data_IF_628136409918
#
_entry.id   IF_628136409918
#
_cell.length_a   1.000
_cell.length_b   1.000
_cell.length_c   1.000
_cell.angle_alpha   90.00
_cell.angle_beta   90.00
_cell.angle_gamma   90.00
#
_symmetry.space_group_name_H-M   'P 1'
#
loop_
_entity.id
_entity.type
_entity.pdbx_description
1 polymer ?
#
# COMPACT_ATOMS: atom_id res chain seq x y z
N UNK A 1 9.94 13.39 -35.75
CA UNK A 1 8.65 14.35 -35.55
C UNK A 1 8.55 13.42 -34.11
N UNK A 2 8.75 14.11 -32.76
CA UNK A 2 7.84 13.61 -31.27
C UNK A 2 6.74 12.85 -31.30
N UNK A 3 6.05 11.62 -31.28
CA UNK A 3 5.20 11.52 -30.87
C UNK A 3 4.97 11.58 -29.53
N UNK A 4 4.24 12.66 -28.88
CA UNK A 4 4.00 12.63 -27.51
C UNK A 4 2.68 11.54 -27.25
N UNK A 5 3.15 10.60 -27.16
CA UNK A 5 2.51 9.67 -26.12
C UNK A 5 1.68 9.98 -24.52
N UNK A 6 0.22 9.85 -24.75
CA UNK A 6 -0.17 10.69 -23.00
C UNK A 6 0.32 9.57 -22.17
N UNK A 7 0.99 10.01 -21.38
CA UNK A 7 1.44 9.25 -19.60
C UNK A 7 -0.22 8.84 -19.13
N UNK A 8 -0.10 7.06 -19.18
CA UNK A 8 -0.50 6.88 -18.41
C UNK A 8 -1.88 6.14 -18.08
N UNK A 9 -2.21 5.33 -18.45
CA UNK A 9 -3.34 4.15 -17.89
C UNK A 9 -3.01 3.09 -17.81
N UNK A 10 -1.78 2.60 -18.42
CA UNK A 10 -1.69 0.98 -18.75
C UNK A 10 -0.80 0.73 -17.08
N UNK A 11 -0.41 -0.59 -17.35
CA UNK A 11 0.54 -1.50 -16.34
C UNK A 11 2.23 -0.49 -16.31
N UNK A 12 2.68 -0.08 -15.26
CA UNK A 12 3.77 0.05 -15.57
C UNK A 12 4.50 -0.84 -14.97
N UNK A 13 5.89 -1.28 -16.01
CA UNK A 13 6.69 -2.09 -14.72
C UNK A 13 7.43 -1.65 -13.61
N UNK A 14 7.62 -2.72 -12.60
CA UNK A 14 7.65 -2.11 -11.59
C UNK A 14 9.22 -2.81 -11.07
N UNK A 15 9.47 -3.87 -11.86
CA UNK A 15 10.55 -4.35 -11.44
C UNK A 15 10.40 -6.69 -12.12
N UNK A 16 11.90 -7.00 -11.62
CA UNK A 16 11.34 -8.09 -12.01
C UNK A 16 11.44 -9.55 -10.94
N UNK A 17 10.54 -10.31 -10.84
CA UNK A 17 9.77 -10.91 -9.66
C UNK A 17 11.09 -10.94 -8.33
N UNK A 18 11.96 -12.00 -9.10
CA UNK A 18 13.06 -12.45 -8.12
C UNK A 18 13.61 -11.54 -7.29
N UNK A 19 13.75 -10.41 -8.01
CA UNK A 19 14.43 -9.07 -7.31
C UNK A 19 13.85 -7.92 -6.37
N UNK A 20 12.32 -8.28 -6.70
CA UNK A 20 11.38 -7.21 -5.85
C UNK A 20 11.24 -8.84 -4.49
N UNK A 21 11.08 -10.10 -4.82
CA UNK A 21 10.96 -10.97 -3.84
C UNK A 21 12.04 -10.70 -2.74
N UNK A 22 13.11 -10.90 -3.23
CA UNK A 22 14.18 -10.61 -2.20
C UNK A 22 14.31 -9.52 -1.54
N UNK A 23 14.33 -8.26 -2.21
CA UNK A 23 14.53 -6.41 -1.70
C UNK A 23 13.16 -6.88 -0.68
N UNK A 24 12.09 -7.40 -0.55
CA UNK A 24 10.90 -7.46 0.09
C UNK A 24 9.86 -6.18 -0.13
N UNK A 25 11.04 -5.27 0.36
CA UNK A 25 10.39 -3.97 0.00
C UNK A 25 11.18 -2.72 -1.10
N UNK A 26 10.16 -1.69 -1.84
CA UNK A 26 10.90 -1.33 -3.07
C UNK A 26 9.85 -0.17 -3.20
N UNK A 27 10.74 0.78 -3.25
CA UNK A 27 10.09 2.24 -4.00
C UNK A 27 10.49 2.06 -5.29
N UNK A 28 9.51 2.66 -6.20
CA UNK A 28 9.11 2.62 -7.44
C UNK A 28 8.21 3.98 -7.95
N UNK A 29 9.01 4.81 -8.51
CA UNK A 29 7.89 6.15 -9.05
C UNK A 29 7.44 5.80 -10.45
N UNK A 30 6.26 5.43 -10.92
CA UNK A 30 5.27 5.22 -11.92
C UNK A 30 4.08 6.38 -11.86
N UNK A 31 4.25 6.84 -13.10
CA UNK A 31 2.71 8.03 -13.23
C UNK A 31 3.07 8.61 -12.54
N UNK A 32 4.16 9.61 -12.10
CA UNK A 32 4.77 10.32 -11.53
C UNK A 32 4.45 10.75 -9.72
N UNK A 33 3.59 8.98 -9.37
CA UNK A 33 3.80 8.48 -8.11
C UNK A 33 4.62 8.02 -7.60
N UNK A 34 5.08 7.87 -6.43
CA UNK A 34 5.97 7.49 -5.70
C UNK A 34 5.52 6.21 -5.12
N UNK A 35 5.32 4.71 -5.37
CA UNK A 35 4.97 3.55 -4.75
C UNK A 35 5.54 3.19 -4.02
N UNK A 36 4.93 1.84 -2.67
CA UNK A 36 5.61 1.27 -2.29
C UNK A 36 5.10 0.09 -2.56
N UNK A 37 6.12 -0.61 -3.27
CA UNK A 37 5.65 -2.32 -3.79
C UNK A 37 6.80 -3.37 -2.77
N UNK A 38 5.28 -4.10 -2.29
CA UNK A 38 6.42 -5.07 -0.96
C UNK A 38 5.32 -6.45 -1.65
N UNK A 39 6.74 -7.50 -1.13
CA UNK A 39 6.12 -8.78 -0.90
C UNK A 39 6.39 -9.52 0.56
N UNK A 40 5.23 -10.01 0.80
CA UNK A 40 4.60 -10.99 2.05
C UNK A 40 3.93 -11.86 1.60
N UNK A 41 4.21 -13.02 2.22
CA UNK A 41 3.85 -14.45 2.33
C UNK A 41 2.95 -15.08 1.13
N UNK A 42 3.66 -14.47 -0.14
CA UNK A 42 3.99 -14.92 -1.23
C UNK A 42 3.25 -14.03 -2.38
N UNK A 43 2.20 -12.86 -1.88
CA UNK A 43 1.67 -11.73 -2.67
C UNK A 43 2.79 -10.66 -2.72
N UNK A 44 2.44 -9.95 -3.78
CA UNK A 44 2.65 -8.51 -3.77
C UNK A 44 1.65 -7.35 -3.62
N UNK A 45 1.78 -6.58 -2.79
CA UNK A 45 0.83 -5.54 -2.43
C UNK A 45 1.80 -3.85 -3.38
N UNK A 46 0.92 -3.29 -3.28
CA UNK A 46 1.39 -1.65 -3.64
C UNK A 46 0.35 -1.08 -3.57
N UNK A 47 1.38 0.48 -2.94
CA UNK A 47 0.82 1.34 -2.10
C UNK A 47 1.37 2.80 -2.07
N UNK A 48 0.84 3.94 -1.92
CA UNK A 48 1.48 5.04 -1.61
C UNK A 48 3.00 4.90 -0.92
N UNK A 49 3.98 5.50 -1.39
CA UNK A 49 5.14 5.42 -0.73
C UNK A 49 5.16 6.48 0.61
N UNK A 50 4.03 7.35 0.67
CA UNK A 50 3.77 8.13 1.98
C UNK A 50 2.51 7.79 2.85
N UNK A 51 3.49 7.63 4.29
CA UNK A 51 2.15 7.71 5.17
C UNK A 51 1.28 8.54 5.41
N UNK A 52 -0.44 8.51 5.14
CA UNK A 52 -1.56 9.56 5.12
C UNK A 52 -1.41 10.54 6.21
N UNK A 53 -0.80 10.01 7.07
CA UNK A 53 -0.85 10.81 8.62
C UNK A 53 0.04 11.63 8.61
N UNK A 54 1.17 11.74 8.08
CA UNK A 54 2.22 12.66 7.96
C UNK A 54 3.63 12.59 7.00
N UNK A 55 3.20 11.92 5.99
CA UNK A 55 3.95 12.04 4.60
C UNK A 55 4.95 11.22 5.08
N UNK A 56 5.36 10.37 6.23
CA UNK A 56 6.40 9.77 6.60
C UNK A 56 6.40 8.31 5.44
N UNK A 57 7.85 8.51 5.26
CA UNK A 57 8.06 7.16 4.35
C UNK A 57 7.87 5.65 4.72
N UNK A 58 7.26 5.10 4.21
CA UNK A 58 6.64 3.88 4.51
C UNK A 58 7.63 2.62 4.24
N UNK A 59 8.70 2.89 3.63
CA UNK A 59 9.72 1.80 3.00
C UNK A 59 10.18 0.78 3.90
N UNK A 60 10.48 1.35 4.69
CA UNK A 60 11.18 1.00 6.12
C UNK A 60 9.98 0.67 7.35
N UNK A 61 9.02 0.55 6.90
CA UNK A 61 7.82 -0.25 8.07
C UNK A 61 7.74 -1.53 8.13
N UNK A 62 7.62 -2.15 9.55
CA UNK A 62 7.52 -3.60 9.30
C UNK A 62 6.41 -3.54 9.26
N UNK A 63 5.82 -4.87 9.09
CA UNK A 63 5.00 -5.61 8.45
C UNK A 63 4.38 -6.64 9.98
N UNK A 64 3.13 -6.19 10.15
CA UNK A 64 2.82 -6.85 11.26
C UNK A 64 1.22 -7.54 10.83
N UNK A 65 1.31 -9.05 11.20
CA UNK A 65 -0.26 -9.45 10.99
C UNK A 65 -1.37 -8.23 12.22
N UNK A 66 -1.81 -7.94 11.58
CA UNK A 66 -3.16 -7.39 12.63
C UNK A 66 -4.74 -7.37 12.49
N UNK A 67 -5.21 -8.30 13.31
CA UNK A 67 -6.58 -9.23 12.99
C UNK A 67 -6.79 -9.57 12.16
N UNK A 68 -5.44 -10.55 11.82
CA UNK A 68 -5.50 -11.80 10.70
C UNK A 68 -5.60 -10.99 9.08
N UNK A 69 -5.13 -9.69 9.21
CA UNK A 69 -4.81 -9.08 8.47
C UNK A 69 -2.85 -7.91 8.29
N UNK A 70 -2.30 -8.43 7.40
CA UNK A 70 -1.04 -7.96 7.16
C UNK A 70 -0.81 -6.55 7.05
N UNK A 71 -0.42 -6.13 7.65
CA UNK A 71 -0.75 -3.89 7.85
C UNK A 71 1.26 -3.45 7.79
N UNK A 72 1.43 -2.80 7.23
CA UNK A 72 2.31 -1.85 7.52
C UNK A 72 2.32 -0.74 8.40
N UNK A 73 3.32 -0.81 9.31
CA UNK A 73 3.75 -0.49 10.25
C UNK A 73 4.26 1.34 10.04
N UNK A 74 3.93 2.40 9.99
CA UNK A 74 4.65 3.83 10.08
C UNK A 74 5.76 3.59 10.50
N UNK A 75 6.95 3.93 10.51
CA UNK A 75 8.06 3.94 10.74
C UNK A 75 8.28 4.99 12.13
N UNK A 76 7.11 6.40 11.41
CA UNK A 76 7.38 7.66 12.22
C UNK A 76 6.95 7.28 13.32
N UNK A 77 5.41 7.22 12.96
CA UNK A 77 4.37 7.37 14.47
C UNK A 77 3.59 6.47 14.48
N UNK A 78 3.66 4.87 13.96
CA UNK A 78 3.70 3.52 14.39
C UNK A 78 2.02 3.12 13.68
N UNK A 79 1.31 4.22 12.97
CA UNK A 79 -0.19 4.22 12.26
C UNK A 79 0.17 2.41 11.75
N UNK A 80 -1.11 1.84 11.61
CA UNK A 80 -1.24 0.67 11.10
C UNK A 80 -2.01 0.49 9.82
N UNK A 81 -1.55 0.33 8.46
CA UNK A 81 -2.11 0.38 7.59
C UNK A 81 -2.40 -1.30 6.83
N UNK A 82 -3.66 -1.53 6.37
CA UNK A 82 -3.46 -2.79 5.37
C UNK A 82 -3.05 -2.75 4.25
N UNK A 83 -1.43 -4.02 3.86
CA UNK A 83 -1.68 -4.30 2.81
C UNK A 83 -2.60 -4.59 1.19
N UNK A 84 -3.95 -4.60 1.70
CA UNK A 84 -4.10 -5.12 0.87
C UNK A 84 -5.79 -4.13 0.62
N UNK A 85 -5.87 -3.52 1.50
CA UNK A 85 -7.05 -1.97 0.96
C UNK A 85 -7.04 -1.04 1.55
N UNK A 86 -5.92 -0.87 2.40
CA UNK A 86 -5.23 0.98 2.46
C UNK A 86 -5.87 1.16 3.58
N UNK A 87 -6.42 0.55 4.54
CA UNK A 87 -7.57 0.78 5.76
C UNK A 87 -6.33 1.25 6.76
N UNK A 88 -6.77 2.24 7.64
CA UNK A 88 -5.86 2.91 8.20
C UNK A 88 -6.78 2.04 10.00
N UNK A 89 -5.93 1.03 10.42
CA UNK A 89 -6.60 0.74 11.58
C UNK A 89 -5.70 1.12 13.39
N UNK A 90 -6.41 0.98 14.30
CA UNK A 90 -6.59 1.36 15.47
C UNK A 90 -7.01 0.58 16.10
N UNK A 91 -6.69 0.42 17.54
CA UNK A 91 -6.91 -0.49 19.17
C UNK A 91 -8.34 0.27 19.49
N UNK A 92 -8.96 0.15 19.58
CA UNK A 92 -10.63 0.56 20.41
C UNK A 92 -11.66 -0.66 21.16
N UNK A 93 -13.15 0.22 21.59
CA UNK A 93 -13.89 -0.63 22.03
C UNK A 93 -14.61 -0.98 21.06
N UNK A 94 -15.40 -2.45 20.16
CA UNK A 94 -16.11 -2.30 19.85
C UNK A 94 -17.96 -2.60 20.60
N UNK A 95 -18.10 -1.26 20.57
CA UNK A 95 -19.28 -1.52 21.04
C UNK A 95 -21.33 -1.51 20.69
N UNK A 96 -20.62 -2.60 19.14
CA UNK A 96 -21.79 -2.90 18.20
C UNK A 96 -21.90 -4.59 19.27
N UNK A 97 -21.23 -5.44 19.47
CA UNK A 97 -21.06 -6.62 19.96
C UNK A 97 -21.17 -6.45 21.36
N UNK A 98 -22.30 -7.28 22.00
CA UNK A 98 -22.53 -7.33 23.70
C UNK A 98 -22.05 -8.75 24.19
N UNK A 99 -21.33 -8.82 25.49
CA UNK A 99 -20.12 -7.47 25.99
C UNK A 99 -19.43 -6.92 24.89
N UNK A 100 -19.09 -5.11 25.31
CA UNK A 100 -18.25 -4.92 24.51
C UNK A 100 -16.92 -5.04 24.72
N UNK A 101 -16.47 -5.65 23.43
CA UNK A 101 -14.76 -5.81 23.44
C UNK A 101 -13.78 -4.99 22.89
N UNK A 102 -12.46 -4.87 23.49
CA UNK A 102 -11.09 -4.60 22.87
C UNK A 102 -10.80 -5.45 21.62
N UNK A 103 -11.07 -4.31 20.56
CA UNK A 103 -10.59 -4.92 19.47
C UNK A 103 -10.01 -3.95 18.04
N UNK A 104 -9.31 -4.39 17.08
CA UNK A 104 -9.04 -3.71 15.83
C UNK A 104 -10.12 -3.03 15.24
N UNK A 105 -10.35 -1.60 15.33
CA UNK A 105 -11.24 -1.05 14.49
C UNK A 105 -10.92 -0.38 13.38
N UNK A 106 -11.18 0.08 11.98
CA UNK A 106 -10.78 0.65 11.09
C UNK A 106 -11.16 1.62 10.96
N UNK A 107 -10.57 2.76 10.64
CA UNK A 107 -10.60 4.45 10.32
C UNK A 107 -11.17 4.65 8.46
N UNK A 108 -11.60 3.17 8.27
CA UNK A 108 -11.54 3.24 6.35
C UNK A 108 -10.47 3.38 5.75
N UNK A 109 -10.13 3.31 4.60
CA UNK A 109 -9.48 3.53 3.81
C UNK A 109 -8.89 4.78 3.69
N UNK A 110 -7.63 4.98 4.30
CA UNK A 110 -6.41 6.18 4.15
C UNK A 110 -5.56 5.88 3.62
N UNK A 111 -5.37 4.65 3.19
CA UNK A 111 -3.94 4.78 2.16
C UNK A 111 -4.44 4.25 0.75
N UNK A 112 -3.86 4.96 -0.35
CA UNK A 112 -3.96 3.85 -1.53
C UNK A 112 -3.38 3.27 -1.72
N UNK A 113 -4.24 1.92 -2.58
CA UNK A 113 -3.84 0.62 -2.58
C UNK A 113 -3.71 0.72 -4.86
N UNK A 114 -3.04 0.16 -5.13
CA UNK A 114 -2.73 -0.27 -6.73
C UNK A 114 -2.64 -1.89 -7.06
N UNK A 115 -3.15 -1.70 -8.30
CA UNK A 115 -3.36 -3.10 -8.63
C UNK A 115 -1.97 -3.82 -8.74
N UNK A 116 -1.85 -5.12 -8.43
CA UNK A 116 -0.32 -5.32 -8.84
C UNK A 116 -0.69 -6.74 -9.99
N UNK A 117 -0.09 -6.64 -11.21
CA UNK A 117 -0.03 -7.91 -12.26
C UNK A 117 1.74 -8.58 -12.26
N UNK A 118 1.51 -9.96 -12.11
CA UNK A 118 2.28 -10.95 -12.77
C UNK A 118 2.45 -11.46 -14.46
N UNK A 119 3.39 -10.91 -14.82
CA UNK A 119 3.70 -11.70 -16.10
C UNK A 119 4.90 -11.86 -16.30
N UNK A 120 5.67 -13.11 -17.47
CA UNK A 120 7.13 -13.36 -17.87
C UNK A 120 7.83 -13.03 -16.30
N UNK A 121 7.12 -13.05 -15.50
CA UNK A 121 9.27 -12.58 -13.98
C UNK A 121 8.82 -11.53 -14.53
N UNK A 122 7.67 -10.61 -14.66
CA UNK A 122 7.90 -9.13 -14.02
C UNK A 122 6.71 -9.11 -13.42
N UNK A 123 6.96 -7.82 -12.23
CA UNK A 123 6.19 -7.46 -11.70
C UNK A 123 5.77 -5.85 -12.17
N UNK A 124 3.99 -5.67 -12.70
CA UNK A 124 3.24 -4.47 -12.92
C UNK A 124 2.84 -4.08 -12.05
N UNK A 125 2.38 -2.75 -12.12
CA UNK A 125 1.58 -2.01 -11.12
C UNK A 125 0.68 -1.04 -11.90
N UNK A 126 -0.72 -1.58 -11.92
CA UNK A 126 -1.47 -0.25 -12.42
C UNK A 126 -2.17 1.06 -11.30
N UNK A 127 -2.08 2.07 -11.58
CA UNK A 127 -2.31 3.29 -10.84
C UNK A 127 -3.78 2.80 -10.56
N UNK A 128 -4.13 3.03 -9.66
CA UNK A 128 -5.86 2.75 -9.28
C UNK A 128 -6.31 3.87 -9.07
N UNK A 129 -7.57 4.69 -9.91
CA UNK A 129 -7.98 6.13 -9.85
C UNK A 129 -9.23 5.46 -8.98
N UNK A 130 -9.97 6.91 -8.52
CA UNK A 130 -11.36 7.06 -7.46
C UNK A 130 -11.12 7.97 -7.01
N UNK A 131 -12.37 8.10 -6.41
CA UNK A 131 -12.51 9.04 -5.07
C UNK A 131 -11.25 9.52 -4.00
N UNK A 132 -11.09 10.28 -3.54
CA UNK A 132 -9.64 10.99 -2.87
C UNK A 132 -9.64 10.40 -2.05
N UNK A 133 -8.55 10.08 -1.16
CA UNK A 133 -7.98 9.59 0.08
C UNK A 133 -7.18 10.35 0.82
N UNK A 134 -6.48 10.39 2.01
CA UNK A 134 -5.68 10.93 3.26
C UNK A 134 -4.32 10.72 1.82
N UNK A 135 -3.85 9.67 1.77
CA UNK A 135 -2.44 9.67 1.07
C UNK A 135 -2.15 10.19 0.11
N UNK A 136 -2.95 11.01 -1.06
CA UNK A 136 -2.89 11.72 -2.00
C UNK A 136 -2.26 13.12 -1.80
N UNK A 137 -2.48 13.39 -0.72
CA UNK A 137 -1.97 14.80 -0.52
C UNK A 137 -0.30 14.50 -0.45
N UNK A 138 0.47 13.19 0.02
CA UNK A 138 1.80 13.30 0.10
C UNK A 138 2.38 12.84 -1.10
#
# INVERSE_FOLDING_TARGET
MEEGGQPGKGPHLVGKKDDLIKAKNTVVTAGGRDLLVVHHQGVFYALDCYCYHSGGSLQNGDIEEIGSRPCIICPKHKYKISLADGEGLYKGTDTTVTPPVTTWLTKGVKQRVHAVTEADGDVYVTLSEGDWVESDFY
#
